data_IF_141680749567
#
_entry.id   IF_141680749567
#
_cell.length_a   1.000
_cell.length_b   1.000
_cell.length_c   1.000
_cell.angle_alpha   90.00
_cell.angle_beta   90.00
_cell.angle_gamma   90.00
#
_symmetry.space_group_name_H-M   'P 1'
#
loop_
_entity.id
_entity.type
_entity.pdbx_description
1 polymer ?
#
# COMPACT_ATOMS: atom_id res chain seq x y z
N UNK A 1 0.73 62.57 -3.59
CA UNK A 1 -0.42 61.52 -2.42
C UNK A 1 -1.05 60.61 -3.69
N UNK A 2 -1.06 59.36 -4.08
CA UNK A 2 -1.53 58.27 -5.36
C UNK A 2 -1.78 57.36 -4.23
N UNK A 3 -2.68 56.45 -4.31
CA UNK A 3 -3.19 55.29 -3.40
C UNK A 3 -2.37 54.18 -4.24
N UNK A 4 -1.69 53.22 -3.11
CA UNK A 4 -1.42 51.86 -4.02
C UNK A 4 -2.78 51.06 -3.21
N UNK A 5 -3.45 50.79 -4.77
CA UNK A 5 -4.74 49.70 -4.49
C UNK A 5 -3.85 48.03 -4.51
N UNK A 6 -4.33 47.88 -3.50
CA UNK A 6 -3.59 46.46 -2.72
C UNK A 6 -4.84 45.48 -3.73
N UNK A 7 -4.74 45.31 -4.50
CA UNK A 7 -5.89 43.76 -5.38
C UNK A 7 -5.18 42.72 -4.13
N UNK A 8 -6.50 42.16 -3.81
CA UNK A 8 -6.34 40.99 -2.63
C UNK A 8 -6.47 40.27 -3.81
N UNK A 9 -5.89 39.45 -3.98
CA UNK A 9 -5.60 38.06 -4.61
C UNK A 9 -6.98 36.71 -4.06
N UNK A 10 -8.40 37.06 -4.13
CA UNK A 10 -8.98 36.03 -2.94
C UNK A 10 -8.96 34.58 -3.82
N UNK A 11 -7.64 34.24 -3.54
CA UNK A 11 -7.44 32.44 -3.18
C UNK A 11 -8.59 31.70 -3.13
N UNK A 12 -9.60 31.32 -4.08
CA UNK A 12 -10.54 30.24 -4.11
C UNK A 12 -9.96 29.05 -3.38
N UNK A 13 -10.47 28.51 -2.63
CA UNK A 13 -10.13 27.10 -2.48
C UNK A 13 -10.26 26.23 -2.89
N UNK A 14 -9.26 25.67 -3.82
CA UNK A 14 -9.00 24.51 -4.93
C UNK A 14 -9.55 23.43 -3.68
N UNK A 15 -10.96 22.41 -4.46
CA UNK A 15 -11.42 21.74 -4.07
C UNK A 15 -10.68 20.31 -4.90
N UNK A 16 -9.95 19.11 -4.36
CA UNK A 16 -10.20 18.17 -5.53
C UNK A 16 -11.03 16.94 -4.44
N UNK A 17 -11.54 16.30 -5.03
CA UNK A 17 -12.33 15.12 -5.53
C UNK A 17 -11.75 14.08 -6.13
N UNK A 18 -11.35 12.67 -4.95
CA UNK A 18 -11.14 11.83 -5.79
C UNK A 18 -11.71 10.84 -5.53
N UNK A 19 -12.37 10.21 -6.52
CA UNK A 19 -13.30 8.91 -6.66
C UNK A 19 -13.35 7.67 -5.62
N UNK A 20 -13.78 7.05 -5.45
CA UNK A 20 -13.69 6.35 -4.72
C UNK A 20 -12.89 4.92 -5.27
N UNK A 21 -12.88 4.34 -6.48
CA UNK A 21 -12.57 3.50 -7.63
C UNK A 21 -10.71 4.30 -7.91
N UNK A 22 -10.49 5.50 -7.89
CA UNK A 22 -8.95 5.95 -7.79
C UNK A 22 -8.42 5.34 -6.56
N UNK A 23 -9.13 5.85 -5.67
CA UNK A 23 -8.51 5.28 -4.27
C UNK A 23 -8.40 3.55 -4.00
N UNK A 24 -9.01 2.96 -4.83
CA UNK A 24 -8.89 1.43 -4.83
C UNK A 24 -7.77 1.24 -5.71
N UNK A 25 -7.66 1.48 -6.87
CA UNK A 25 -6.66 1.42 -7.72
C UNK A 25 -5.26 2.26 -7.30
N UNK A 26 -5.18 2.80 -6.27
CA UNK A 26 -3.91 3.18 -5.58
C UNK A 26 -3.30 2.41 -4.79
N UNK A 27 -4.53 2.09 -3.36
CA UNK A 27 -4.22 1.15 -3.12
C UNK A 27 -3.75 -0.26 -3.46
N UNK A 28 -4.45 -0.84 -4.13
CA UNK A 28 -4.29 -2.26 -5.03
C UNK A 28 -2.69 -2.35 -5.28
N UNK A 29 -2.43 -0.91 -6.19
CA UNK A 29 -1.03 -0.67 -6.74
C UNK A 29 0.06 -0.76 -5.83
N UNK A 30 -0.23 0.31 -4.76
CA UNK A 30 0.57 0.19 -3.32
C UNK A 30 0.76 -0.99 -2.77
N UNK A 31 -0.45 -1.81 -2.19
CA UNK A 31 -0.60 -3.03 -2.21
C UNK A 31 0.53 -4.01 -2.59
N UNK A 32 0.34 -4.42 -4.41
CA UNK A 32 1.03 -5.09 -5.03
C UNK A 32 2.76 -5.23 -4.85
N UNK A 33 2.88 -3.70 -5.38
CA UNK A 33 4.49 -3.14 -5.56
C UNK A 33 4.84 -3.65 -3.82
N UNK A 34 4.41 -3.03 -2.85
CA UNK A 34 5.17 -3.80 -1.08
C UNK A 34 4.65 -5.06 -1.28
N UNK A 35 4.27 -5.86 -1.54
CA UNK A 35 4.19 -6.96 -1.49
C UNK A 35 4.72 -7.95 -2.47
N UNK A 36 5.14 -7.47 -3.59
CA UNK A 36 5.75 -8.48 -4.64
C UNK A 36 4.61 -8.71 -5.17
N UNK A 37 3.36 -8.95 -5.44
CA UNK A 37 2.39 -9.88 -5.99
C UNK A 37 1.84 -8.47 -6.89
N UNK A 38 0.86 -9.64 -8.55
CA UNK A 38 0.22 -8.99 -9.08
C UNK A 38 -0.73 -7.88 -8.62
N UNK A 39 -1.15 -6.51 -9.07
CA UNK A 39 -2.55 -6.12 -8.82
C UNK A 39 -3.72 -6.53 -8.77
N UNK A 40 -4.21 -6.91 -9.49
CA UNK A 40 -5.05 -8.13 -9.99
C UNK A 40 -5.12 -9.34 -9.43
N UNK A 41 -4.23 -9.57 -8.08
CA UNK A 41 -4.73 -10.55 -7.16
C UNK A 41 -4.68 -9.91 -5.84
N UNK A 42 -4.34 -8.73 -5.78
CA UNK A 42 -5.07 -7.84 -4.21
C UNK A 42 -6.83 -7.24 -4.45
N UNK A 43 -7.87 -7.79 -3.84
CA UNK A 43 -9.17 -7.05 -3.66
C UNK A 43 -8.75 -6.14 -2.35
N UNK A 44 -9.69 -4.63 -2.65
CA UNK A 44 -9.46 -3.61 -1.66
C UNK A 44 -10.70 -3.25 -0.79
N UNK A 45 -11.22 -2.75 0.05
CA UNK A 45 -12.41 -3.05 0.72
C UNK A 45 -12.04 -1.37 1.49
N UNK A 46 -13.08 -0.03 1.05
CA UNK A 46 -12.34 1.16 1.83
C UNK A 46 -14.08 1.54 2.07
N UNK A 47 -13.68 1.94 3.83
CA UNK A 47 -15.05 2.19 4.21
C UNK A 47 -14.38 3.70 4.98
N UNK A 48 -15.53 4.97 5.38
CA UNK A 48 -15.10 6.31 6.40
C UNK A 48 -15.26 5.72 7.12
N UNK A 49 -14.17 5.88 7.93
CA UNK A 49 -14.44 5.94 9.47
C UNK A 49 -14.26 7.32 10.15
N UNK A 50 -14.82 8.35 10.09
CA UNK A 50 -15.66 9.42 10.90
C UNK A 50 -14.21 10.43 10.14
N UNK A 51 -14.79 10.55 8.72
CA UNK A 51 -14.16 11.26 8.04
C UNK A 51 -12.38 10.92 7.73
N UNK A 52 -11.83 9.70 8.34
CA UNK A 52 -10.63 8.88 8.28
C UNK A 52 -10.94 7.79 7.24
N UNK A 53 -10.18 7.26 6.58
CA UNK A 53 -10.02 6.26 5.98
C UNK A 53 -9.95 4.78 6.65
N UNK A 54 -10.64 3.75 6.89
CA UNK A 54 -10.14 2.41 7.24
C UNK A 54 -9.89 2.04 5.92
N UNK A 55 -9.30 0.82 6.04
CA UNK A 55 -8.53 0.23 4.92
C UNK A 55 -8.86 -2.00 5.33
N UNK A 56 -9.17 -2.28 4.18
CA UNK A 56 -9.22 -3.52 4.12
C UNK A 56 -8.88 -4.80 2.83
N UNK A 57 -7.58 -5.02 2.62
CA UNK A 57 -6.83 -5.59 1.88
C UNK A 57 -6.68 -7.31 1.73
N UNK A 58 -7.46 -7.65 0.87
CA UNK A 58 -7.03 -8.93 1.15
C UNK A 58 -6.07 -9.55 -0.56
N UNK A 59 -4.96 -10.32 -0.06
CA UNK A 59 -3.73 -10.92 -0.89
C UNK A 59 -3.16 -11.71 -0.42
N UNK A 60 -2.78 -12.66 -1.68
CA UNK A 60 -1.96 -13.31 -1.72
C UNK A 60 -0.38 -12.94 -0.96
N UNK A 61 0.83 -13.45 -0.14
CA UNK A 61 1.69 -13.49 -0.15
C UNK A 61 2.71 -14.08 -1.21
N UNK A 62 4.00 -13.34 -1.46
CA UNK A 62 5.17 -14.16 -2.03
C UNK A 62 5.86 -14.75 -1.17
N UNK A 63 6.55 -15.78 -1.20
CA UNK A 63 7.19 -16.73 0.15
C UNK A 63 8.58 -16.79 -1.01
N UNK A 64 9.63 -17.40 -0.37
CA UNK A 64 11.02 -17.91 -1.13
C UNK A 64 10.35 -19.51 -1.05
N UNK A 65 11.12 -20.11 -2.01
CA UNK A 65 10.49 -21.89 -2.05
C UNK A 65 11.27 -22.03 -0.11
N UNK A 66 10.78 -23.07 -0.06
CA UNK A 66 11.25 -23.82 1.28
C UNK A 66 12.52 -24.71 1.42
N UNK A 67 13.03 -24.72 0.09
CA UNK A 67 14.53 -25.61 -0.40
C UNK A 67 15.72 -24.87 -0.03
N UNK A 68 15.11 -23.68 -0.06
CA UNK A 68 16.08 -22.21 -0.28
C UNK A 68 16.15 -21.62 0.70
N UNK A 69 15.21 -21.70 1.97
CA UNK A 69 15.04 -21.78 3.39
C UNK A 69 16.13 -22.88 4.14
N UNK A 70 16.01 -23.77 4.13
CA UNK A 70 16.64 -25.23 4.09
C UNK A 70 18.66 -24.82 4.02
N UNK A 71 18.96 -24.40 3.25
CA UNK A 71 19.73 -24.04 2.40
C UNK A 71 20.28 -22.91 2.95
N UNK A 72 20.05 -22.21 3.74
CA UNK A 72 20.56 -20.62 4.51
C UNK A 72 19.40 -19.99 5.06
N UNK A 73 20.00 -19.99 6.63
CA UNK A 73 19.14 -19.28 7.62
C UNK A 73 19.29 -17.66 7.24
N UNK A 74 19.88 -17.09 6.47
CA UNK A 74 20.27 -15.60 6.33
C UNK A 74 19.05 -15.36 5.26
N UNK A 75 18.50 -16.22 4.36
CA UNK A 75 17.16 -15.95 3.20
C UNK A 75 15.91 -15.49 4.11
N UNK A 76 15.85 -15.98 4.91
CA UNK A 76 14.72 -15.68 5.77
C UNK A 76 14.59 -14.06 5.83
N UNK A 77 16.06 -13.34 6.70
CA UNK A 77 16.04 -12.48 7.35
C UNK A 77 16.73 -11.80 6.30
N UNK A 78 16.93 -11.77 4.81
CA UNK A 78 17.30 -11.05 3.31
C UNK A 78 16.05 -11.01 3.21
N UNK A 79 15.14 -11.64 2.94
CA UNK A 79 13.48 -11.36 2.24
C UNK A 79 12.72 -10.62 3.19
N UNK A 80 13.22 -9.94 4.49
CA UNK A 80 11.59 -9.02 5.68
C UNK A 80 11.41 -9.92 6.44
N UNK A 81 12.03 -11.30 6.97
CA UNK A 81 12.14 -11.70 8.16
C UNK A 81 10.60 -12.87 7.87
N UNK A 82 9.65 -12.96 9.05
CA UNK A 82 8.74 -14.25 9.08
C UNK A 82 7.15 -13.44 7.77
N UNK A 83 6.67 -13.87 7.75
CA UNK A 83 5.39 -13.20 7.25
C UNK A 83 4.40 -12.52 7.74
N UNK A 84 4.45 -12.46 9.17
CA UNK A 84 4.33 -11.64 10.21
C UNK A 84 4.54 -10.43 10.31
N UNK A 85 5.94 -10.44 9.74
CA UNK A 85 7.08 -9.07 9.92
C UNK A 85 6.87 -8.63 8.53
N UNK A 86 7.07 -9.05 7.54
CA UNK A 86 6.42 -8.71 6.49
C UNK A 86 4.78 -8.48 5.89
N UNK A 87 3.70 -8.97 7.09
CA UNK A 87 2.44 -8.23 7.17
C UNK A 87 2.59 -6.99 7.83
N UNK A 88 3.33 -6.79 8.79
CA UNK A 88 3.25 -6.07 9.16
C UNK A 88 4.23 -4.43 9.01
N UNK A 89 5.21 -4.95 8.13
CA UNK A 89 5.83 -4.08 7.36
C UNK A 89 5.26 -3.59 6.40
N UNK A 90 4.35 -4.52 5.55
CA UNK A 90 3.79 -4.00 4.50
C UNK A 90 2.23 -3.19 4.37
N UNK A 91 1.78 -3.43 5.99
CA UNK A 91 0.90 -2.71 6.78
C UNK A 91 1.13 -1.34 6.99
N UNK A 92 2.32 -1.13 7.35
CA UNK A 92 2.94 0.67 7.50
C UNK A 92 3.55 1.24 6.46
N UNK A 93 4.08 0.29 5.29
CA UNK A 93 4.54 0.98 4.25
C UNK A 93 2.78 1.36 3.26
N UNK A 94 1.92 0.87 2.84
CA UNK A 94 0.54 0.92 2.65
C UNK A 94 0.22 2.13 3.20
N UNK A 95 0.09 1.99 4.42
CA UNK A 95 -0.43 3.20 5.84
C UNK A 95 0.01 4.63 4.83
N UNK A 96 1.88 4.96 5.25
CA UNK A 96 2.08 6.13 4.41
C UNK A 96 1.92 6.32 3.08
N UNK A 97 2.31 5.14 2.58
CA UNK A 97 2.02 5.39 0.98
C UNK A 97 0.92 5.94 0.46
N UNK A 98 -0.18 5.74 0.82
CA UNK A 98 -1.40 5.58 0.61
C UNK A 98 -1.99 7.26 1.24
N UNK A 99 -1.30 7.52 2.15
CA UNK A 99 -1.73 8.34 3.04
C UNK A 99 -1.05 9.99 2.07
N UNK A 100 0.54 9.50 1.77
CA UNK A 100 1.28 10.53 1.08
C UNK A 100 0.92 11.02 -0.60
N UNK A 101 -0.20 9.70 -0.93
CA UNK A 101 -0.54 9.67 -2.52
C UNK A 101 -1.97 10.50 -3.05
N UNK A 102 -2.57 9.86 -1.35
CA UNK A 102 -3.81 10.76 -1.81
C UNK A 102 -4.61 11.74 -0.63
N UNK A 103 -3.48 12.09 0.06
CA UNK A 103 -3.59 12.99 1.47
C UNK A 103 -5.01 12.86 2.20
N UNK A 104 -5.34 11.61 1.97
CA UNK A 104 -5.89 11.21 3.07
C UNK A 104 -5.77 10.77 4.33
N UNK A 105 -6.72 10.72 5.41
CA UNK A 105 -5.72 10.27 6.67
C UNK A 105 -6.00 9.21 6.86
N UNK A 106 -5.71 7.94 7.12
CA UNK A 106 -5.77 6.21 7.38
C UNK A 106 -5.82 6.08 8.97
N UNK A 107 -6.96 5.39 9.25
CA UNK A 107 -6.99 5.26 10.87
C UNK A 107 -6.54 3.43 10.96
N UNK A 108 -6.84 2.85 10.05
CA UNK A 108 -6.62 1.47 10.17
C UNK A 108 -6.53 1.10 8.86
N UNK A 109 -5.22 0.07 9.00
CA UNK A 109 -4.90 -1.21 7.62
C UNK A 109 -5.62 -2.42 8.29
N UNK A 110 -6.46 -3.07 7.94
CA UNK A 110 -6.13 -4.93 7.77
C UNK A 110 -5.82 -5.09 6.65
N UNK A 111 -5.00 -6.19 6.97
CA UNK A 111 -4.08 -6.85 6.08
C UNK A 111 -4.91 -8.46 6.04
N UNK A 112 -5.79 -8.85 5.24
CA UNK A 112 -5.66 -10.34 5.18
C UNK A 112 -4.82 -10.81 3.64
N UNK A 113 -4.18 -11.96 3.98
CA UNK A 113 -3.53 -13.33 3.68
C UNK A 113 -4.39 -14.37 3.36
N UNK A 114 -4.77 -14.43 1.72
CA UNK A 114 -5.42 -15.36 1.41
C UNK A 114 -4.86 -16.42 0.74
N UNK A 115 -3.28 -16.16 0.51
CA UNK A 115 -2.88 -17.29 -0.27
C UNK A 115 -1.12 -17.16 -0.21
N UNK A 116 -0.04 -18.20 -0.72
CA UNK A 116 0.99 -18.25 -0.79
C UNK A 116 1.35 -18.40 -1.93
N UNK A 117 2.41 -17.33 -2.69
CA UNK A 117 2.36 -17.17 -3.89
C UNK A 117 4.72 -17.38 -3.66
N UNK A 118 4.79 -19.22 -4.18
CA UNK A 118 5.54 -19.52 -4.10
C UNK A 118 6.71 -19.28 -5.44
N UNK A 119 7.50 -18.36 -5.13
CA UNK A 119 8.85 -18.31 -6.37
C UNK A 119 9.27 -19.18 -6.88
N UNK A 120 9.41 -19.96 -7.45
CA UNK A 120 10.18 -21.05 -8.34
C UNK A 120 10.90 -20.14 -9.22
N UNK A 121 12.24 -20.49 -8.83
CA UNK A 121 13.68 -19.71 -9.62
C UNK A 121 13.44 -20.79 -10.99
N UNK A 122 13.40 -20.48 -12.16
CA UNK A 122 14.10 -21.25 -13.43
C UNK A 122 15.30 -21.56 -13.63
N UNK A 123 15.55 -22.89 -12.99
CA UNK A 123 17.00 -23.40 -13.38
C UNK A 123 16.99 -22.92 -14.57
N UNK A 124 18.51 -21.99 -14.51
CA UNK A 124 18.81 -22.25 -15.84
C UNK A 124 20.09 -23.08 -15.54
N UNK A 125 20.20 -23.81 -17.16
CA UNK A 125 20.87 -24.65 -17.64
C UNK A 125 22.09 -24.59 -18.42
#
# INVERSE_FOLDING_TARGET
>A
MTTTETTRDTAHPGRTKIAPRALDRVVSAVTADTLGVTAKNVSVDLADDGGSLSLTVSTPIRVPSLDRVQNGDDVVARTGGSVLDRAKAAQETIRTRVQALTGSTITRVIVTITGIDIKQERRVK
#
